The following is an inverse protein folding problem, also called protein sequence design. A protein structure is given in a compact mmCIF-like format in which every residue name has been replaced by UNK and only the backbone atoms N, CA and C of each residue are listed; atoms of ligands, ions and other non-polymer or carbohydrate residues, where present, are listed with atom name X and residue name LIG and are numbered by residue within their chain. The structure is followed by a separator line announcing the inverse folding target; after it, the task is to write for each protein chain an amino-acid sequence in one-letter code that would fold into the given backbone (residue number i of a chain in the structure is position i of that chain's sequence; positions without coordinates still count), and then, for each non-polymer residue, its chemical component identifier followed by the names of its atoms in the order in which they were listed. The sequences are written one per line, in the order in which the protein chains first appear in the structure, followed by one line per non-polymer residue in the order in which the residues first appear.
data_IF_837496035647
#
_entry.id   IF_837496035647
#
_cell.length_a   1.000
_cell.length_b   1.000
_cell.length_c   1.000
_cell.angle_alpha   90.00
_cell.angle_beta   90.00
_cell.angle_gamma   90.00
#
_symmetry.space_group_name_H-M   'P 1'
#
loop_
_entity.id
_entity.type
_entity.pdbx_description
1 polymer ?
#
# COMPACT_ATOMS: atom_id res chain seq x y z
N UNK A 1 8.08 6.13 5.73
CA UNK A 1 9.82 5.94 5.09
C UNK A 1 9.55 6.26 3.44
N UNK A 2 10.85 7.25 3.38
CA UNK A 2 11.09 6.82 2.20
C UNK A 2 11.94 6.13 1.80
N UNK A 3 11.02 5.56 0.18
CA UNK A 3 12.19 4.49 -0.89
C UNK A 3 11.23 3.67 -1.39
N UNK A 4 11.62 2.05 -1.78
CA UNK A 4 10.72 1.63 -2.77
C UNK A 4 10.22 0.17 -1.69
N UNK A 5 9.10 0.04 -1.73
CA UNK A 5 8.09 -0.42 -0.93
C UNK A 5 8.95 -2.38 -1.12
N UNK A 6 9.08 -2.73 -2.26
CA UNK A 6 9.76 -3.80 -2.60
C UNK A 6 10.99 -3.92 -1.87
N UNK A 7 11.84 -3.50 -1.75
CA UNK A 7 13.14 -3.41 -0.74
C UNK A 7 12.60 -3.50 0.34
N UNK A 8 11.90 -2.41 1.26
CA UNK A 8 11.73 -2.46 2.15
C UNK A 8 10.91 -3.58 3.12
N UNK A 9 10.47 -4.12 1.87
CA UNK A 9 9.39 -5.52 2.61
C UNK A 9 10.29 -6.88 2.55
N UNK A 10 11.35 -7.05 1.44
CA UNK A 10 12.42 -7.86 1.56
C UNK A 10 13.75 -7.65 2.88
N UNK A 11 14.36 -6.30 3.18
CA UNK A 11 15.15 -6.23 3.80
C UNK A 11 14.08 -6.58 5.10
N UNK A 12 13.46 -5.55 5.54
CA UNK A 12 12.24 -6.36 6.82
C UNK A 12 12.44 -7.52 7.37
N UNK A 13 12.12 -8.70 6.23
CA UNK A 13 12.11 -10.04 6.33
C UNK A 13 13.53 -10.63 6.44
N UNK A 14 14.49 -10.39 5.79
CA UNK A 14 15.66 -10.36 6.17
C UNK A 14 16.32 -10.31 7.62
N UNK A 15 16.01 -9.39 8.06
CA UNK A 15 16.27 -8.97 9.83
C UNK A 15 15.15 -9.72 10.29
N UNK A 16 13.99 -10.00 10.44
CA UNK A 16 13.28 -10.61 10.78
C UNK A 16 13.46 -12.05 11.18
N UNK A 17 14.03 -12.85 9.84
CA UNK A 17 14.28 -14.59 10.15
C UNK A 17 15.27 -14.63 11.05
N UNK A 18 15.90 -13.77 10.92
CA UNK A 18 17.45 -13.77 11.69
C UNK A 18 17.36 -14.13 13.19
N UNK A 19 16.23 -13.32 13.57
CA UNK A 19 15.59 -13.34 14.69
C UNK A 19 14.84 -14.24 15.47
N UNK A 20 13.37 -14.64 14.48
CA UNK A 20 12.74 -15.40 14.33
C UNK A 20 12.59 -16.24 13.42
N UNK A 21 12.71 -17.69 13.00
CA UNK A 21 12.66 -18.73 12.42
C UNK A 21 11.29 -18.50 11.66
N UNK A 22 10.28 -18.78 12.59
CA UNK A 22 9.31 -18.55 12.04
C UNK A 22 8.47 -17.32 11.62
N UNK A 23 9.51 -16.54 11.50
CA UNK A 23 8.47 -15.30 11.14
C UNK A 23 8.18 -15.27 9.32
N UNK A 24 7.15 -14.83 9.59
CA UNK A 24 6.18 -14.85 7.59
C UNK A 24 7.01 -13.58 7.10
N UNK A 25 6.87 -13.94 5.91
CA UNK A 25 7.45 -13.43 4.41
C UNK A 25 6.26 -11.90 4.56
N UNK A 26 6.54 -10.42 4.43
CA UNK A 26 5.91 -9.38 4.72
C UNK A 26 5.27 -9.20 3.46
N UNK A 27 4.16 -8.95 3.30
CA UNK A 27 3.50 -8.60 1.74
C UNK A 27 3.61 -7.25 1.42
N UNK A 28 3.86 -6.83 0.47
CA UNK A 28 3.91 -5.67 -0.54
C UNK A 28 2.71 -5.44 -1.38
N UNK A 29 1.83 -4.24 -1.00
CA UNK A 29 0.59 -3.86 -1.68
C UNK A 29 1.31 -3.20 -3.57
N UNK A 30 0.82 -3.93 -4.35
CA UNK A 30 0.86 -3.50 -5.20
C UNK A 30 -0.25 -2.72 -5.66
N UNK A 31 0.20 -1.35 -6.63
CA UNK A 31 -1.14 -0.54 -6.78
C UNK A 31 -1.35 -0.67 -7.98
N UNK A 32 -2.26 -1.80 -8.33
CA UNK A 32 -2.44 -2.94 -9.57
C UNK A 32 -3.40 -1.58 -10.79
N UNK A 33 -3.33 -1.75 -11.96
CA UNK A 33 -4.13 -1.40 -12.74
C UNK A 33 -5.57 -2.50 -12.74
N UNK A 34 -6.33 -1.83 -13.04
CA UNK A 34 -8.07 -2.39 -12.77
C UNK A 34 -7.80 -3.67 -14.84
N UNK A 35 -7.28 -3.39 -15.18
CA UNK A 35 -7.60 -4.33 -16.33
C UNK A 35 -6.43 -4.63 -17.36
N UNK A 36 -5.40 -4.76 -16.67
CA UNK A 36 -4.21 -4.98 -17.71
C UNK A 36 -3.17 -5.59 -16.41
N UNK A 37 -2.80 -6.87 -16.18
CA UNK A 37 -1.72 -7.43 -15.53
C UNK A 37 -0.64 -6.51 -15.30
N UNK A 38 0.29 -5.88 -14.37
CA UNK A 38 1.52 -5.59 -15.08
C UNK A 38 1.40 -4.01 -15.45
N UNK A 39 -0.05 -3.52 -15.83
CA UNK A 39 -0.05 -2.03 -16.77
C UNK A 39 0.31 -2.07 -17.72
N UNK A 40 1.45 -1.39 -18.17
CA UNK A 40 1.81 -0.78 -18.91
C UNK A 40 2.91 -1.24 -19.23
N UNK A 41 3.48 -1.77 -18.40
CA UNK A 41 5.40 -2.86 -18.07
C UNK A 41 6.27 -2.66 -19.22
N UNK A 42 5.58 -3.36 -20.18
CA UNK A 42 6.21 -3.78 -21.42
C UNK A 42 6.88 -1.97 -21.95
N UNK A 43 6.45 -1.15 -21.89
CA UNK A 43 6.72 0.11 -22.50
C UNK A 43 7.72 0.39 -21.20
N UNK A 44 8.35 1.92 -21.32
CA UNK A 44 9.10 2.62 -21.41
C UNK A 44 8.47 3.27 -19.50
N UNK A 45 7.18 3.22 -19.79
CA UNK A 45 6.65 3.84 -18.69
C UNK A 45 6.96 3.48 -17.12
N UNK A 46 7.38 4.57 -16.27
CA UNK A 46 8.20 4.35 -15.10
C UNK A 46 6.95 4.48 -13.91
N UNK A 47 6.22 3.28 -13.34
CA UNK A 47 5.44 4.02 -12.36
C UNK A 47 5.14 2.67 -11.40
N UNK A 48 4.46 2.57 -10.22
CA UNK A 48 5.22 1.51 -9.45
C UNK A 48 4.49 -0.03 -10.02
N UNK A 49 3.95 -0.09 -9.99
CA UNK A 49 2.79 -1.56 -10.89
C UNK A 49 4.09 -1.69 -12.10
N UNK A 50 4.16 -1.13 -13.36
CA UNK A 50 5.53 -1.23 -14.33
C UNK A 50 6.81 -1.64 -13.66
N UNK A 51 7.52 -1.39 -12.57
CA UNK A 51 8.65 -0.94 -12.18
C UNK A 51 8.69 -2.50 -11.48
N UNK A 52 7.47 -3.19 -10.59
CA UNK A 52 7.14 -4.37 -9.89
C UNK A 52 7.58 -5.22 -10.69
N UNK A 53 6.66 -5.30 -12.48
CA UNK A 53 6.88 -6.03 -13.27
C UNK A 53 7.98 -6.40 -13.68
N UNK A 54 8.39 -5.39 -14.05
CA UNK A 54 9.67 -5.34 -15.02
C UNK A 54 11.24 -6.34 -14.22
N UNK A 55 10.99 -6.09 -12.72
CA UNK A 55 11.63 -6.51 -11.93
C UNK A 55 11.68 -8.24 -10.65
N UNK A 56 10.17 -8.74 -11.81
CA UNK A 56 9.52 -9.65 -10.98
C UNK A 56 9.02 -10.41 -11.96
N UNK A 57 8.53 -11.76 -11.53
CA UNK A 57 7.66 -12.41 -12.31
C UNK A 57 6.05 -11.91 -11.91
N UNK A 58 5.84 -10.97 -11.37
CA UNK A 58 4.01 -10.40 -10.91
C UNK A 58 3.25 -10.78 -11.99
N UNK A 59 3.46 -10.28 -13.43
CA UNK A 59 2.75 -10.64 -14.46
C UNK A 59 2.84 -11.90 -14.76
N UNK A 60 2.81 -13.02 -14.44
CA UNK A 60 3.12 -14.61 -14.68
C UNK A 60 1.77 -14.74 -12.82
N UNK A 61 2.32 -14.19 -12.30
CA UNK A 61 1.55 -14.16 -11.04
C UNK A 61 -0.09 -13.62 -10.76
N UNK A 62 -0.25 -12.81 -11.82
CA UNK A 62 -1.50 -12.56 -11.99
C UNK A 62 -2.23 -12.83 -12.59
N UNK A 63 -1.96 -13.17 -13.75
CA UNK A 63 -2.07 -14.49 -15.12
C UNK A 63 -2.19 -15.45 -14.98
N UNK A 64 -1.91 -16.23 -14.20
CA UNK A 64 -2.13 -17.76 -14.46
C UNK A 64 -2.12 -18.14 -12.87
N UNK A 65 -3.99 -18.04 -12.88
CA UNK A 65 -4.08 -19.04 -11.23
C UNK A 65 -3.19 -20.22 -11.13
N UNK A 66 -3.04 -21.33 -10.02
CA UNK A 66 -3.24 -22.12 -9.67
C UNK A 66 -4.03 -23.03 -10.56
N UNK A 67 -5.42 -22.51 -10.33
CA UNK A 67 -6.56 -23.09 -11.28
C UNK A 67 -6.47 -23.77 -12.73
N UNK A 68 -5.92 -22.53 -13.32
CA UNK A 68 -5.56 -22.60 -14.96
C UNK A 68 -4.95 -23.71 -15.44
N UNK A 69 -4.04 -24.30 -14.60
CA UNK A 69 -4.00 -26.11 -14.69
C UNK A 69 -5.26 -27.18 -14.95
N UNK A 70 -6.26 -26.69 -14.04
CA UNK A 70 -7.33 -27.32 -14.23
C UNK A 70 -8.42 -27.02 -15.20
N UNK A 71 -8.31 -26.03 -16.33
CA UNK A 71 -8.95 -26.14 -17.21
C UNK A 71 -10.27 -25.00 -16.76
N UNK A 72 -10.07 -24.18 -15.75
CA UNK A 72 -10.83 -23.15 -15.82
C UNK A 72 -10.51 -21.97 -16.09
N UNK A 73 -11.23 -21.29 -17.30
CA UNK A 73 -10.87 -20.10 -17.98
C UNK A 73 -11.09 -18.92 -16.30
N UNK A 74 -10.99 -19.28 -15.46
CA UNK A 74 -10.84 -18.23 -14.37
C UNK A 74 -9.93 -17.11 -14.64
N UNK A 75 -9.99 -15.81 -15.53
CA UNK A 75 -9.28 -14.96 -15.34
C UNK A 75 -9.47 -13.88 -14.04
N UNK A 76 -8.63 -13.77 -13.71
CA UNK A 76 -8.45 -12.52 -12.38
C UNK A 76 -8.42 -11.15 -12.80
N UNK A 77 -8.74 -11.18 -13.75
CA UNK A 77 -8.98 -9.74 -15.05
C UNK A 77 -9.95 -9.89 -14.97
N UNK A 78 -10.72 -8.71 -15.19
CA UNK A 78 -10.85 -6.98 -14.50
C UNK A 78 -10.54 -7.57 -13.12
N UNK A 79 -9.80 -6.36 -12.03
CA UNK A 79 -10.09 -6.60 -10.57
C UNK A 79 -11.05 -6.25 -10.36
N UNK A 80 -11.75 -6.97 -9.56
CA UNK A 80 -13.33 -6.55 -8.68
C UNK A 80 -13.16 -5.30 -8.07
N UNK A 81 -14.21 -4.23 -7.96
CA UNK A 81 -13.73 -3.23 -7.91
C UNK A 81 -13.66 -2.75 -6.27
N UNK A 82 -14.19 -3.77 -5.28
CA UNK A 82 -14.48 -4.09 -3.96
C UNK A 82 -13.13 -5.59 -3.67
N UNK A 83 -12.58 -5.49 -4.20
CA UNK A 83 -11.47 -6.46 -4.33
C UNK A 83 -10.07 -6.75 -4.20
N UNK A 84 -9.46 -7.52 -4.35
CA UNK A 84 -7.90 -8.08 -4.99
C UNK A 84 -7.17 -9.08 -5.05
N UNK A 85 -6.09 -9.09 -5.54
CA UNK A 85 -5.74 -10.52 -6.44
C UNK A 85 -4.45 -10.87 -5.28
N UNK A 86 -4.53 -11.74 -4.60
CA UNK A 86 -2.87 -12.35 -3.39
C UNK A 86 -2.54 -13.21 -3.91
N UNK A 87 -1.32 -12.96 -4.16
CA UNK A 87 -0.18 -14.21 -4.61
C UNK A 87 1.00 -14.47 -3.66
N UNK A 88 0.97 -15.60 -3.40
CA UNK A 88 1.64 -15.84 -2.11
C UNK A 88 3.23 -15.85 -2.09
N UNK A 89 3.44 -15.59 -3.32
CA UNK A 89 5.28 -16.09 -3.58
C UNK A 89 5.54 -15.34 -5.05
N UNK A 90 5.36 -14.07 -5.37
CA UNK A 90 6.43 -13.59 -6.20
C UNK A 90 7.77 -13.32 -6.12
N UNK A 91 8.48 -13.56 -6.98
CA UNK A 91 9.80 -13.94 -7.06
C UNK A 91 10.33 -12.58 -7.48
N UNK A 92 11.52 -11.52 -7.49
CA UNK A 92 12.22 -10.34 -7.29
C UNK A 92 13.37 -11.13 -7.62
N UNK A 93 13.67 -10.59 -8.74
CA UNK A 93 15.00 -11.05 -9.23
C UNK A 93 15.78 -9.90 -10.23
N UNK A 94 15.20 -8.70 -10.05
CA UNK A 94 16.61 -7.34 -10.32
C UNK A 94 16.13 -6.84 -9.24
N UNK A 95 17.26 -5.38 -9.33
CA UNK A 95 16.67 -4.59 -8.64
C UNK A 95 15.59 -3.37 -8.96
N UNK A 96 15.92 -2.31 -8.04
CA UNK A 96 14.66 -1.53 -8.29
C UNK A 96 15.12 -0.42 -9.74
N UNK A 97 13.98 0.31 -9.90
CA UNK A 97 14.66 1.42 -11.20
C UNK A 97 15.79 2.27 -10.60
N UNK A 98 16.07 2.26 -9.35
CA UNK A 98 17.03 3.22 -8.76
C UNK A 98 18.42 2.68 -8.66
N UNK A 99 18.42 1.09 -9.52
CA UNK A 99 19.57 0.03 -9.73
C UNK A 99 19.14 -0.52 -11.04
N UNK A 100 18.85 0.69 -12.11
CA UNK A 100 19.05 0.63 -13.64
C UNK A 100 18.64 -1.08 -13.93
N UNK A 101 17.97 -1.81 -12.75
CA UNK A 101 17.45 -3.65 -12.89
C UNK A 101 18.18 -4.33 -12.90
N UNK A 102 19.70 -3.46 -12.34
CA UNK A 102 20.75 -4.90 -12.02
C UNK A 102 20.01 -6.33 -11.98
N UNK A 103 21.13 -7.71 -12.38
CA UNK A 103 20.32 -8.88 -12.26
C UNK A 103 20.83 -9.10 -10.28
N UNK A 104 20.09 -9.21 -9.60
CA UNK A 104 20.31 -9.70 -8.40
C UNK A 104 21.46 -10.82 -8.15
N UNK A 105 21.99 -11.18 -7.64
CA UNK A 105 22.91 -12.53 -7.38
C UNK A 105 21.77 -13.64 -6.28
N UNK A 106 21.05 -13.10 -5.90
CA UNK A 106 19.99 -14.06 -4.81
C UNK A 106 18.09 -13.44 -5.18
N UNK A 107 18.14 -14.87 -5.74
CA UNK A 107 16.17 -14.27 -6.59
C UNK A 107 15.53 -14.48 -4.34
N UNK A 108 15.10 -13.30 -4.47
CA UNK A 108 13.98 -13.47 -3.47
C UNK A 108 12.47 -13.96 -3.10
N UNK A 109 11.56 -14.13 -2.54
CA UNK A 109 10.16 -14.03 -2.96
C UNK A 109 9.59 -13.35 -1.98
N UNK A 110 8.29 -12.97 -1.71
CA UNK A 110 7.40 -12.41 -1.25
C UNK A 110 5.79 -12.05 -1.34
N UNK A 111 5.12 -12.50 -0.48
CA UNK A 111 3.73 -12.33 -0.46
C UNK A 111 3.24 -11.10 -1.58
N UNK A 112 2.36 -10.79 -2.64
CA UNK A 112 1.95 -9.72 -2.65
C UNK A 112 0.44 -9.20 -2.89
N UNK A 113 -0.25 -8.06 -2.59
CA UNK A 113 -1.36 -7.76 -2.42
C UNK A 113 -1.54 -6.83 -3.67
N UNK A 114 -2.46 -7.49 -4.21
CA UNK A 114 -2.77 -6.51 -5.55
C UNK A 114 -4.07 -5.99 -5.92
N UNK A 115 -4.28 -4.62 -5.88
CA UNK A 115 -5.67 -4.01 -5.20
C UNK A 115 -5.25 -2.31 -6.17
N UNK A 116 -6.38 -2.48 -7.25
CA UNK A 116 -6.69 -1.22 -8.29
C UNK A 116 -6.96 0.00 -7.11
N UNK A 117 -6.40 0.98 -7.08
CA UNK A 117 -6.97 1.93 -6.31
C UNK A 117 -7.69 2.78 -7.17
N UNK A 118 -8.66 4.15 -6.89
CA UNK A 118 -9.23 5.25 -7.57
C UNK A 118 -8.41 6.12 -8.72
N UNK A 119 -8.61 6.03 -9.94
CA UNK A 119 -8.07 6.32 -10.89
C UNK A 119 -8.31 7.91 -11.19
N UNK A 120 -7.82 8.91 -10.74
CA UNK A 120 -8.07 10.02 -11.16
C UNK A 120 -9.35 11.00 -11.01
N UNK A 121 -9.85 10.69 -9.60
CA UNK A 121 -11.15 11.29 -8.64
C UNK A 121 -11.11 12.55 -9.68
N UNK A 122 -12.72 13.22 -9.36
CA UNK A 122 -13.21 14.52 -9.64
C UNK A 122 -12.73 15.00 -8.27
N UNK A 123 -12.13 15.74 -8.27
CA UNK A 123 -11.68 16.79 -6.56
C UNK A 123 -12.48 18.14 -6.67
N UNK A 124 -12.41 18.59 -5.34
CA UNK A 124 -12.83 19.94 -5.41
C UNK A 124 -11.88 21.16 -5.95
N UNK A 125 -12.65 22.26 -6.09
CA UNK A 125 -11.88 23.52 -6.35
C UNK A 125 -10.46 23.83 -5.88
N UNK A 126 -10.32 23.49 -4.56
CA UNK A 126 -9.14 23.61 -3.82
C UNK A 126 -8.34 22.60 -4.44
N UNK A 127 -8.50 21.42 -5.07
CA UNK A 127 -7.48 19.86 -5.52
C UNK A 127 -7.54 19.17 -4.40
N UNK A 128 -8.03 19.79 -2.79
CA UNK A 128 -7.41 18.84 -1.77
C UNK A 128 -8.47 17.75 -0.85
N UNK A 129 -9.85 17.87 -2.00
CA UNK A 129 -10.97 17.05 -1.14
C UNK A 129 -11.06 16.40 -2.31
N UNK A 130 -11.99 14.81 -2.35
CA UNK A 130 -12.72 14.42 -3.45
C UNK A 130 -14.29 15.12 -3.18
N UNK A 131 -14.54 15.39 -4.90
CA UNK A 131 -16.05 16.27 -5.12
C UNK A 131 -17.15 15.39 -4.85
N UNK A 132 -16.62 13.75 -4.91
CA UNK A 132 -17.91 13.02 -4.56
C UNK A 132 -17.76 12.13 -4.07
N UNK A 133 -18.67 12.02 -2.41
CA UNK A 133 -18.40 10.83 -2.14
C UNK A 133 -18.30 9.64 -2.14
N UNK A 134 -19.43 9.17 -3.28
CA UNK A 134 -18.77 8.05 -3.84
C UNK A 134 -17.56 7.53 -4.13
N UNK A 135 -16.74 8.38 -4.60
CA UNK A 135 -15.28 8.07 -4.95
C UNK A 135 -14.37 7.77 -3.72
N UNK A 136 -15.14 8.57 -3.03
CA UNK A 136 -14.09 8.62 -1.76
C UNK A 136 -14.57 7.39 -0.64
N UNK A 137 -15.83 7.18 -0.86
CA UNK A 137 -15.84 5.56 -0.23
C UNK A 137 -15.78 4.51 -0.76
N UNK A 138 -15.40 4.67 -2.78
CA UNK A 138 -14.77 3.55 -3.12
C UNK A 138 -13.13 3.15 -2.95
N UNK A 139 -12.78 4.75 -2.83
CA UNK A 139 -11.37 4.03 -2.24
C UNK A 139 -11.11 3.73 -0.89
N UNK A 140 -12.33 3.90 -0.11
CA UNK A 140 -12.10 3.63 1.82
C UNK A 140 -12.32 1.86 0.80
N UNK A 141 -13.43 0.99 0.61
CA UNK A 141 -13.53 -0.08 0.21
C UNK A 141 -12.13 -0.58 -0.57
N UNK A 142 -11.42 -0.34 -1.17
CA UNK A 142 -10.50 -0.62 -2.00
C UNK A 142 -9.35 -1.02 -1.24
N UNK A 143 -8.99 0.40 -0.54
CA UNK A 143 -8.34 0.22 1.34
C UNK A 143 -8.88 -0.81 2.24
N UNK A 144 -9.78 -1.09 2.57
CA UNK A 144 -10.56 -1.92 3.26
C UNK A 144 -9.66 -3.08 2.64
N UNK A 145 -10.26 -3.19 1.19
CA UNK A 145 -9.90 -4.70 0.69
C UNK A 145 -8.35 -5.16 0.70
N UNK A 146 -7.34 -4.55 0.69
CA UNK A 146 -6.16 -4.45 0.94
C UNK A 146 -6.51 -4.90 2.49
N UNK A 147 -6.40 -4.26 3.21
CA UNK A 147 -6.21 -4.58 4.89
C UNK A 147 -6.87 -6.22 4.98
N UNK A 148 -8.42 -6.58 4.73
CA UNK A 148 -8.77 -7.66 4.66
C UNK A 148 -8.15 -9.35 4.07
N UNK A 149 -7.68 -8.68 2.81
CA UNK A 149 -7.14 -9.74 2.39
C UNK A 149 -5.76 -9.98 2.92
N UNK A 150 -4.62 -8.86 4.03
CA UNK A 150 -3.72 -9.34 4.45
C UNK A 150 -4.17 -9.89 5.67
N UNK A 151 -5.25 -9.30 6.53
CA UNK A 151 -5.68 -10.23 7.88
C UNK A 151 -5.95 -11.66 7.81
N UNK A 152 -6.78 -11.72 6.73
CA UNK A 152 -7.24 -13.38 6.13
C UNK A 152 -6.40 -14.10 5.88
N UNK A 153 -5.06 -13.56 5.03
CA UNK A 153 -3.72 -14.54 5.26
C UNK A 153 -3.07 -14.39 6.20
N UNK A 154 -3.19 -14.16 7.04
CA UNK A 154 -2.55 -14.26 8.77
C UNK A 154 -1.57 -13.23 8.72
N UNK A 155 -1.46 -12.43 8.03
CA UNK A 155 -0.49 -10.98 7.54
C UNK A 155 -0.76 -9.89 8.55
N UNK A 156 0.19 -10.22 10.10
CA UNK A 156 0.14 -9.10 10.63
C UNK A 156 0.96 -7.74 10.52
N UNK A 157 1.99 -8.26 9.56
CA UNK A 157 3.23 -6.76 9.24
C UNK A 157 2.75 -7.11 7.62
N UNK A 158 2.63 -5.44 7.17
CA UNK A 158 2.05 -5.23 5.97
C UNK A 158 3.21 -3.85 5.48
N UNK A 159 3.51 -3.95 4.42
CA UNK A 159 4.43 -3.06 3.49
C UNK A 159 3.10 -2.15 2.29
N UNK A 160 2.93 -1.10 2.44
CA UNK A 160 2.26 -0.08 1.73
C UNK A 160 3.19 0.76 1.03
N UNK A 161 3.28 0.52 -0.54
CA UNK A 161 2.98 1.17 -1.34
C UNK A 161 2.72 3.11 -1.07
N UNK A 162 2.57 3.94 -2.40
CA UNK A 162 2.07 5.04 -2.60
C UNK A 162 0.49 4.72 -3.08
N UNK A 163 -0.14 4.22 -2.41
CA UNK A 163 -1.50 3.29 -2.90
C UNK A 163 -2.58 4.81 -3.17
N UNK A 164 -2.08 5.11 -5.18
CA UNK A 164 -3.28 6.05 -5.27
C UNK A 164 -2.60 7.24 -5.45
N UNK A 165 -1.69 7.41 -4.99
CA UNK A 165 -0.64 8.37 -4.99
C UNK A 165 -0.01 8.73 -6.42
N UNK A 166 0.36 9.59 -7.04
CA UNK A 166 1.55 9.75 -7.98
C UNK A 166 0.72 10.77 -9.29
N UNK A 167 0.88 10.79 -10.35
CA UNK A 167 0.87 11.41 -11.30
C UNK A 167 -0.28 10.83 -11.94
N UNK A 168 -0.32 9.28 -12.63
CA UNK A 168 -1.24 8.27 -12.78
C UNK A 168 -2.80 8.21 -12.14
N UNK A 169 -2.72 8.55 -10.59
CA UNK A 169 -4.00 8.03 -9.68
C UNK A 169 -4.13 9.41 -9.47
N UNK A 170 -3.34 10.33 -9.10
CA UNK A 170 -4.00 11.50 -8.82
C UNK A 170 -5.04 11.99 -7.52
N UNK A 171 -5.07 10.79 -6.04
CA UNK A 171 -6.00 11.28 -5.26
C UNK A 171 -4.93 12.15 -4.34
N UNK A 172 -5.69 12.83 -3.66
CA UNK A 172 -5.27 13.92 -2.63
C UNK A 172 -4.82 13.15 -1.58
N UNK A 173 -3.57 12.94 -1.24
CA UNK A 173 -2.76 12.46 -0.39
C UNK A 173 -2.87 12.81 0.82
N UNK A 174 -3.59 13.70 1.46
CA UNK A 174 -4.16 14.26 2.57
C UNK A 174 -5.18 13.56 3.11
N UNK A 175 -6.25 12.99 2.40
CA UNK A 175 -7.29 12.14 2.28
C UNK A 175 -6.76 10.75 2.31
N UNK A 176 -6.02 10.22 1.26
CA UNK A 176 -5.64 8.62 0.93
C UNK A 176 -5.06 8.59 2.80
N UNK A 177 -4.13 9.90 3.24
CA UNK A 177 -3.57 9.48 4.85
C UNK A 177 -4.35 9.19 5.95
N UNK A 178 -5.38 10.03 5.79
CA UNK A 178 -6.09 10.03 6.88
C UNK A 178 -7.56 8.77 6.88
N UNK A 179 -7.60 8.27 5.45
CA UNK A 179 -8.30 7.19 5.13
C UNK A 179 -7.49 6.20 5.72
N UNK A 180 -6.53 6.16 5.70
CA UNK A 180 -5.13 4.83 6.34
C UNK A 180 -5.55 4.70 7.83
N UNK A 181 -5.22 6.05 8.35
CA UNK A 181 -4.94 6.03 9.67
C UNK A 181 -6.21 5.92 10.31
N UNK A 182 -7.68 6.43 9.46
CA UNK A 182 -9.19 5.87 10.00
C UNK A 182 -9.14 4.00 10.04
N UNK A 183 -9.05 3.56 8.98
CA UNK A 183 -9.01 2.25 9.22
C UNK A 183 -8.19 1.32 9.72
N UNK A 184 -6.90 2.02 10.09
CA UNK A 184 -5.86 1.26 11.31
C UNK A 184 -6.15 1.43 12.91
N UNK A 185 -6.63 2.45 12.96
CA UNK A 185 -6.50 3.18 14.15
C UNK A 185 -8.35 3.57 14.58
N UNK A 186 -9.03 3.35 13.92
CA UNK A 186 -10.62 4.27 14.50
C UNK A 186 -11.37 2.84 14.21
N UNK A 187 -11.38 2.16 12.99
CA UNK A 187 -12.24 1.10 12.40
C UNK A 187 -12.13 -0.31 13.29
N UNK A 188 -13.07 -0.62 13.84
CA UNK A 188 -13.07 -1.93 14.82
C UNK A 188 -12.70 -3.20 13.84
N UNK A 189 -13.13 -2.94 13.06
CA UNK A 189 -12.73 -4.29 12.17
C UNK A 189 -11.36 -4.86 11.67
N UNK A 190 -10.16 -3.75 11.74
CA UNK A 190 -8.54 -3.89 12.05
C UNK A 190 -8.35 -3.86 13.53
N UNK A 191 -9.13 -3.34 14.53
CA UNK A 191 -8.46 -3.44 15.44
C UNK A 191 -7.49 -4.51 16.04
N UNK A 192 -6.41 -4.42 16.58
CA UNK A 192 -5.70 -5.47 16.78
C UNK A 192 -4.79 -6.50 15.85
N UNK A 193 -5.01 -6.15 14.31
CA UNK A 193 -5.17 -7.31 13.18
C UNK A 193 -3.91 -6.79 12.63
N UNK A 194 -2.94 -5.37 12.99
CA UNK A 194 -1.53 -5.37 12.15
C UNK A 194 -1.01 -5.31 13.70
N UNK A 195 0.60 -5.48 13.67
CA UNK A 195 1.54 -5.34 14.37
C UNK A 195 2.23 -4.23 13.93
N UNK A 196 2.64 -4.23 12.53
CA UNK A 196 3.41 -3.16 12.33
C UNK A 196 3.14 -2.96 10.39
N UNK A 197 2.90 -1.88 10.46
CA UNK A 197 2.64 -1.10 9.05
C UNK A 197 3.08 -0.12 8.93
N UNK A 198 4.13 -0.37 7.51
CA UNK A 198 4.91 0.45 7.22
C UNK A 198 4.31 1.27 5.39
N UNK A 199 4.50 2.30 5.68
CA UNK A 199 4.41 3.17 4.59
C UNK A 199 5.89 3.82 3.67
N UNK A 200 6.11 2.42 2.77
CA UNK A 200 7.30 3.31 1.45
C UNK A 200 6.86 3.78 0.77
N UNK A 201 7.16 5.47 0.78
CA UNK A 201 6.47 6.03 -0.46
C UNK A 201 7.94 6.69 -1.12
N UNK A 202 8.28 6.43 -2.73
CA UNK A 202 9.26 6.54 -2.96
C UNK A 202 9.09 7.78 -3.97
N UNK A 203 9.47 9.22 -3.34
CA UNK A 203 9.12 10.15 -3.84
C UNK A 203 9.12 10.22 -5.82
N UNK A 204 10.41 9.68 -6.26
CA UNK A 204 10.49 9.28 -7.11
C UNK A 204 9.71 8.72 -8.62
N UNK A 205 8.58 8.16 -7.96
CA UNK A 205 7.45 7.60 -8.07
C UNK A 205 5.92 8.09 -7.87
N UNK A 206 5.91 9.39 -7.27
CA UNK A 206 5.17 10.38 -6.87
C UNK A 206 5.22 11.49 -7.78
N UNK A 207 5.89 12.33 -7.70
CA UNK A 207 6.64 13.12 -8.53
C UNK A 207 7.19 14.33 -7.21
N UNK A 208 7.58 15.53 -8.12
CA UNK A 208 7.87 16.42 -7.12
C UNK A 208 6.25 17.28 -6.79
N UNK A 209 6.31 17.93 -5.06
CA UNK A 209 5.09 18.38 -4.70
C UNK A 209 4.95 19.89 -5.39
N UNK A 210 3.76 19.98 -6.06
CA UNK A 210 3.06 21.32 -6.31
C UNK A 210 3.97 23.02 -5.38
N UNK A 211 4.27 23.74 -5.85
CA UNK A 211 5.18 24.40 -5.25
C UNK A 211 4.82 25.27 -4.03
N UNK A 212 5.38 24.91 -2.58
CA UNK A 212 4.98 25.05 -1.86
C UNK A 212 4.08 24.01 -0.50
N UNK A 213 3.50 23.32 -1.58
CA UNK A 213 3.17 22.31 -0.69
C UNK A 213 3.99 20.87 -0.40
N UNK A 214 3.61 20.29 1.01
CA UNK A 214 4.06 19.43 1.53
C UNK A 214 4.44 17.86 0.49
N UNK A 215 5.41 17.35 0.65
CA UNK A 215 5.27 16.18 -0.24
C UNK A 215 4.60 14.92 0.65
N UNK A 216 4.05 14.16 -0.65
CA UNK A 216 3.38 13.25 -0.19
C UNK A 216 3.98 12.42 0.76
N UNK A 217 5.17 12.36 1.26
CA UNK A 217 5.94 11.35 2.11
C UNK A 217 5.70 12.13 3.89
N UNK A 218 5.35 13.57 3.66
CA UNK A 218 5.91 14.57 4.55
C UNK A 218 4.46 14.39 5.49
N UNK A 219 3.12 14.60 4.23
CA UNK A 219 2.14 14.44 4.08
C UNK A 219 1.66 13.22 5.12
N UNK A 220 2.05 11.89 4.60
CA UNK A 220 2.32 11.19 5.67
C UNK A 220 2.83 10.86 6.52
N UNK A 221 3.85 11.59 6.84
CA UNK A 221 4.41 11.95 8.59
C UNK A 221 3.93 12.40 9.31
N UNK A 222 3.32 13.75 8.78
CA UNK A 222 2.39 14.47 9.74
C UNK A 222 0.95 13.86 10.08
N UNK A 223 0.28 13.10 9.33
CA UNK A 223 -0.80 12.12 9.65
C UNK A 223 -0.68 11.38 10.57
N UNK A 224 0.23 10.58 10.66
CA UNK A 224 0.62 9.50 11.16
C UNK A 224 1.71 9.80 12.31
N UNK A 225 1.45 11.26 13.13
CA UNK A 225 2.03 12.10 14.05
C UNK A 225 1.52 10.96 15.38
N UNK A 226 2.36 10.63 16.36
CA UNK A 226 1.96 10.05 17.61
C UNK A 226 1.31 10.72 18.15
N UNK A 227 1.25 12.23 18.08
CA UNK A 227 0.16 13.06 19.17
C UNK A 227 -1.16 13.49 18.17
N UNK A 228 -1.23 13.16 16.98
CA UNK A 228 -2.38 13.15 16.35
C UNK A 228 -3.30 11.93 16.12
N UNK A 229 -3.13 10.66 16.03
CA UNK A 229 -2.91 8.87 16.52
C UNK A 229 -3.61 9.16 18.58
N UNK A 230 -2.78 9.52 19.38
CA UNK A 230 -2.85 9.22 20.37
C UNK A 230 -2.90 10.76 21.13
N UNK A 231 -4.09 11.33 21.19
CA UNK A 231 -4.00 12.68 22.02
C UNK A 231 -4.10 12.74 23.48
N UNK A 232 -3.01 13.40 23.80
CA UNK A 232 -2.87 13.04 25.42
C UNK A 232 -3.83 14.38 25.62
N UNK A 233 -5.38 13.44 26.18
CA UNK A 233 -6.80 14.29 26.72
C UNK A 233 -5.51 14.70 27.62
N UNK A 234 -5.79 15.91 27.91
CA UNK A 234 -5.48 16.67 29.38
C UNK A 234 -6.46 16.99 30.14
N UNK A 235 -7.08 15.37 30.59
CA UNK A 235 -8.29 15.67 31.87
C UNK A 235 -7.50 16.36 33.03
N UNK A 236 -8.37 17.53 33.16
CA UNK A 236 -8.12 18.45 34.17
C UNK A 236 -8.80 17.68 35.53
N UNK A 237 -7.66 17.19 36.00
CA UNK A 237 -7.88 16.65 37.49
C UNK A 237 -8.75 18.18 38.34
N UNK A 238 -9.69 18.16 38.45
CA UNK A 238 -10.10 18.84 39.47
C UNK A 238 -10.13 18.84 40.70
N UNK A 239 -9.14 18.57 41.11
CA UNK A 239 -9.34 18.04 42.57
C UNK A 239 -10.33 18.86 43.54
N UNK A 240 -11.27 18.11 43.76
CA UNK A 240 -12.50 18.60 44.93
C UNK A 240 -11.75 18.81 46.13
N UNK A 241 -11.08 19.20 46.55
CA UNK A 241 -11.07 19.72 48.14
C UNK A 241 -12.37 20.15 48.62
N UNK A 242 -12.37 19.05 49.34
CA UNK A 242 -13.68 19.00 50.20
C UNK A 242 -13.05 19.79 51.58
N UNK A 243 -13.00 21.04 52.11
CA UNK A 243 -13.09 21.76 53.50
C UNK A 243 -14.00 20.72 54.36
N UNK A 244 -13.15 20.16 55.45
CA UNK A 244 -14.10 19.80 56.73
C UNK A 244 -13.22 19.96 57.58
#
# INVERSE_FOLDING_TARGET
MEGDPVNYALGWYQNAVNSDPNCRRIPVVNVANEKRAGGDWESGLMAPEECFARRSNLVHALTMPWNAQLGRDENFYPIPQRGGIFSPEVFVFRGGPDQDYATFNEIASLPVISVAPVRRPKLDETGTTYSFAQEKELMMEKMRAVLRIASYCGHRNLVLGAFGLGPIFRNPAAEVARIWRRLLFEEEEFHGAFQDVVFAIDSSMVGAPAKGCLSDLETFKREFDPSKIFPISASRWHYSSSEE
#
